data_IF_674723008314
#
_entry.id   IF_674723008314
#
_cell.length_a   1.000
_cell.length_b   1.000
_cell.length_c   1.000
_cell.angle_alpha   90.00
_cell.angle_beta   90.00
_cell.angle_gamma   90.00
#
_symmetry.space_group_name_H-M   'P 1'
#
loop_
_entity.id
_entity.type
_entity.pdbx_description
1 polymer ?
#
# COMPACT_ATOMS: atom_id res chain seq x y z
N UNK A 1 6.71 11.72 40.55
CA UNK A 1 8.33 11.32 39.58
C UNK A 1 7.79 11.64 38.00
N UNK A 2 9.01 12.59 37.66
CA UNK A 2 8.75 12.81 36.16
C UNK A 2 9.06 11.63 35.22
N UNK A 3 8.20 11.35 34.27
CA UNK A 3 8.70 9.98 33.16
C UNK A 3 10.23 11.32 32.48
N UNK A 4 10.84 9.66 32.24
CA UNK A 4 11.89 10.13 31.57
C UNK A 4 12.12 9.08 30.48
N UNK A 5 11.26 7.77 30.59
CA UNK A 5 11.62 6.99 29.09
C UNK A 5 10.09 6.87 28.86
N UNK A 6 10.08 6.40 27.49
CA UNK A 6 8.79 5.78 27.18
C UNK A 6 9.32 4.51 26.40
N UNK A 7 8.15 3.22 27.00
CA UNK A 7 8.11 1.97 25.97
C UNK A 7 7.05 2.36 24.86
N UNK A 8 7.48 2.05 23.82
CA UNK A 8 6.46 2.11 22.59
C UNK A 8 6.52 0.67 21.85
N UNK A 9 5.48 0.55 21.39
CA UNK A 9 5.40 -0.78 20.20
C UNK A 9 4.39 0.28 18.81
N UNK A 10 5.08 -0.14 17.85
CA UNK A 10 4.57 0.52 16.70
C UNK A 10 4.00 -0.60 15.85
N UNK A 11 2.81 -0.35 15.08
CA UNK A 11 2.73 -1.07 13.38
C UNK A 11 2.20 -0.48 12.65
N UNK A 12 2.69 -0.79 11.56
CA UNK A 12 2.45 0.09 9.92
C UNK A 12 1.04 -0.71 9.57
N UNK A 13 0.31 -0.18 8.90
CA UNK A 13 -1.09 -0.61 8.17
C UNK A 13 -1.07 -1.69 7.21
N UNK A 14 -1.57 -2.55 7.69
CA UNK A 14 -1.24 -3.58 6.10
C UNK A 14 -1.91 -2.94 4.96
N UNK A 15 -1.11 -3.61 4.00
CA UNK A 15 -1.83 -3.51 2.33
C UNK A 15 -3.36 -4.49 1.95
N UNK A 16 -3.96 -4.16 1.70
CA UNK A 16 -4.89 -4.60 0.65
C UNK A 16 -5.10 -5.59 -0.28
N UNK A 17 -5.62 -6.44 -0.18
CA UNK A 17 -5.56 -8.12 -0.57
C UNK A 17 -6.40 -7.04 -2.16
N UNK A 18 -5.54 -8.38 -3.20
CA UNK A 18 -5.43 -8.33 -4.50
C UNK A 18 -7.44 -8.78 -4.96
N UNK A 19 -7.93 -8.99 -5.86
CA UNK A 19 -9.18 -8.96 -6.47
C UNK A 19 -8.96 -10.27 -7.61
N UNK A 20 -9.49 -11.17 -7.72
CA UNK A 20 -9.80 -11.77 -9.29
C UNK A 20 -11.33 -12.07 -9.84
N UNK A 21 -11.53 -11.46 -10.98
CA UNK A 21 -12.93 -11.79 -11.28
C UNK A 21 -13.01 -13.14 -12.27
N UNK A 22 -13.74 -13.82 -12.29
CA UNK A 22 -14.37 -14.85 -13.05
C UNK A 22 -13.60 -16.40 -12.85
N UNK A 23 -13.09 -16.24 -11.86
CA UNK A 23 -12.25 -17.75 -11.59
C UNK A 23 -12.79 -18.15 -9.95
N UNK A 24 -12.17 -19.52 -9.61
CA UNK A 24 -11.96 -20.17 -8.36
C UNK A 24 -10.94 -19.22 -7.39
N UNK A 25 -9.75 -19.03 -8.15
CA UNK A 25 -8.56 -17.89 -7.67
C UNK A 25 -8.64 -16.59 -7.11
N UNK A 26 -8.37 -16.72 -5.58
CA UNK A 26 -8.81 -15.29 -5.15
C UNK A 26 -7.61 -14.49 -5.75
N UNK A 27 -7.42 -13.39 -5.27
CA UNK A 27 -6.18 -12.15 -5.65
C UNK A 27 -5.05 -12.97 -4.58
N UNK A 28 -4.08 -12.01 -4.95
CA UNK A 28 -2.99 -11.85 -3.52
C UNK A 28 -3.50 -11.60 -2.46
N UNK A 29 -3.44 -11.93 -1.37
CA UNK A 29 -3.24 -10.67 -0.01
C UNK A 29 -2.58 -10.31 0.02
N UNK A 30 -2.99 -8.94 0.64
CA UNK A 30 -2.02 -7.82 1.10
C UNK A 30 -0.44 -8.05 2.22
N UNK A 31 0.25 -7.53 2.15
CA UNK A 31 1.08 -7.67 2.85
C UNK A 31 1.07 -7.03 5.09
N UNK A 32 1.30 -7.62 5.52
CA UNK A 32 0.88 -6.95 7.21
C UNK A 32 1.69 -5.84 6.96
N UNK A 33 1.57 -4.76 8.32
CA UNK A 33 2.97 -3.74 8.48
C UNK A 33 3.46 -4.23 9.21
N UNK A 34 4.56 -3.37 9.21
CA UNK A 34 5.67 -3.08 9.93
C UNK A 34 5.63 -3.25 11.38
N UNK A 35 6.34 -3.76 12.12
CA UNK A 35 6.42 -3.57 13.62
C UNK A 35 7.64 -3.10 14.25
N UNK A 36 7.81 -2.27 14.96
CA UNK A 36 9.13 -1.95 15.43
C UNK A 36 8.44 -1.65 17.23
N UNK A 37 9.78 -1.46 18.06
CA UNK A 37 9.38 -1.39 19.80
C UNK A 37 10.56 -1.08 20.00
N UNK A 38 10.73 -0.58 21.22
CA UNK A 38 11.79 0.52 22.03
C UNK A 38 11.52 0.84 23.26
N UNK A 39 12.55 1.94 23.31
CA UNK A 39 12.83 2.84 24.66
C UNK A 39 13.09 3.88 24.06
N UNK A 40 12.29 5.42 24.43
CA UNK A 40 12.42 6.68 23.94
C UNK A 40 13.18 7.38 25.42
N UNK A 41 14.06 7.92 25.24
CA UNK A 41 14.47 8.92 26.07
C UNK A 41 13.40 10.02 25.80
N UNK A 42 13.16 10.65 26.94
CA UNK A 42 11.81 11.07 26.61
C UNK A 42 12.43 12.85 27.82
N UNK A 43 12.21 13.97 27.87
CA UNK A 43 12.31 15.33 28.14
C UNK A 43 10.53 15.43 29.35
N UNK A 44 10.53 15.90 30.34
CA UNK A 44 9.71 15.78 30.94
C UNK A 44 8.73 17.24 30.66
N UNK A 45 7.86 16.75 29.65
CA UNK A 45 7.22 17.98 29.62
C UNK A 45 7.19 18.33 27.58
N UNK A 46 8.17 17.36 27.24
CA UNK A 46 7.66 17.88 25.46
C UNK A 46 6.78 17.01 24.76
N UNK A 47 6.31 17.60 23.89
CA UNK A 47 5.36 17.03 22.97
C UNK A 47 6.12 16.09 22.07
N UNK A 48 5.67 14.96 21.77
CA UNK A 48 5.61 13.83 20.96
C UNK A 48 4.61 14.22 19.51
N UNK A 49 4.44 13.90 18.45
CA UNK A 49 3.87 14.02 17.58
C UNK A 49 3.44 12.48 17.37
N UNK A 50 2.41 11.76 17.24
CA UNK A 50 2.28 9.97 16.30
C UNK A 50 1.18 10.02 15.49
N UNK A 51 1.82 9.98 14.24
CA UNK A 51 0.71 9.46 13.19
C UNK A 51 0.78 7.80 13.14
N UNK A 52 -0.43 7.75 12.89
CA UNK A 52 -0.58 6.18 12.56
C UNK A 52 -1.31 5.83 11.68
N UNK A 53 -0.65 4.66 11.19
CA UNK A 53 -0.66 4.61 9.69
C UNK A 53 -2.39 3.48 9.42
N UNK A 54 -3.23 3.89 8.44
CA UNK A 54 -3.90 2.80 8.01
C UNK A 54 -3.86 1.57 6.97
N UNK A 55 -5.05 1.02 7.28
CA UNK A 55 -5.01 -0.35 6.18
C UNK A 55 -5.41 0.73 4.58
N UNK A 56 -4.47 -0.32 3.60
CA UNK A 56 -4.76 -0.11 2.03
C UNK A 56 -6.10 -0.81 2.07
N UNK A 57 -7.11 -0.13 1.18
CA UNK A 57 -8.17 -1.13 0.46
C UNK A 57 -7.90 -1.94 -0.22
N UNK A 58 -8.47 -2.92 -0.10
CA UNK A 58 -8.83 -4.45 -1.24
C UNK A 58 -9.17 -3.56 -2.91
N UNK A 59 -8.69 -4.48 -3.59
CA UNK A 59 -8.59 -4.60 -5.13
C UNK A 59 -10.41 -4.04 -5.44
N UNK A 60 -10.69 -2.90 -6.26
CA UNK A 60 -11.74 -2.92 -6.10
C UNK A 60 -11.77 -2.73 -7.62
N UNK A 61 -13.15 -3.61 -8.42
CA UNK A 61 -13.32 -3.77 -9.91
C UNK A 61 -13.99 -2.28 -10.28
N UNK A 62 -13.38 -2.32 -11.81
CA UNK A 62 -14.24 -1.23 -12.13
C UNK A 62 -15.02 -1.61 -12.56
N UNK A 63 -16.15 -0.47 -12.91
CA UNK A 63 -17.35 -0.79 -13.08
C UNK A 63 -17.49 -0.27 -14.92
N UNK A 64 -17.81 -1.81 -15.31
CA UNK A 64 -18.02 -1.49 -17.07
C UNK A 64 -18.91 -0.51 -17.09
N UNK A 65 -18.75 0.45 -18.03
CA UNK A 65 -19.64 1.52 -18.28
C UNK A 65 -19.97 0.71 -19.09
N UNK A 66 -21.08 1.06 -20.16
CA UNK A 66 -21.59 -0.06 -21.34
C UNK A 66 -22.05 1.67 -22.06
N UNK A 67 -20.69 1.72 -22.98
CA UNK A 67 -20.85 2.67 -24.49
C UNK A 67 -22.46 2.38 -24.90
N UNK A 68 -23.62 2.52 -25.25
CA UNK A 68 -24.60 2.19 -25.95
C UNK A 68 -24.46 1.86 -26.94
N UNK A 69 -23.33 2.87 -27.89
CA UNK A 69 -22.91 2.32 -29.37
C UNK A 69 -22.10 1.34 -30.07
N UNK A 70 -21.19 0.53 -28.72
CA UNK A 70 -20.93 -0.16 -29.56
C UNK A 70 -19.41 -1.30 -28.60
N UNK A 71 -19.83 -2.54 -28.05
CA UNK A 71 -18.93 -2.86 -27.13
C UNK A 71 -17.33 -2.65 -27.20
N UNK A 72 -16.91 -2.37 -28.83
CA UNK A 72 -15.42 -2.09 -28.62
C UNK A 72 -15.03 -0.35 -28.15
N UNK A 73 -16.34 0.86 -27.48
CA UNK A 73 -15.95 1.93 -26.82
C UNK A 73 -16.18 1.59 -25.48
N UNK A 74 -16.33 0.52 -24.92
CA UNK A 74 -16.94 0.25 -23.89
C UNK A 74 -15.35 0.76 -22.82
N UNK A 75 -15.36 1.75 -22.51
CA UNK A 75 -14.37 2.27 -20.93
C UNK A 75 -15.44 1.55 -19.69
N UNK A 76 -13.78 1.10 -19.37
CA UNK A 76 -14.02 0.68 -17.83
C UNK A 76 -13.62 1.85 -17.09
N UNK A 77 -14.24 2.05 -16.20
CA UNK A 77 -14.08 2.59 -14.95
C UNK A 77 -13.11 2.26 -14.33
N UNK A 78 -11.71 2.38 -14.05
CA UNK A 78 -10.73 1.55 -13.91
C UNK A 78 -10.83 1.83 -11.91
N UNK A 79 -11.28 0.99 -11.09
CA UNK A 79 -10.92 0.79 -10.11
C UNK A 79 -9.90 1.25 -9.05
N UNK A 80 -10.10 2.21 -8.45
CA UNK A 80 -8.49 2.70 -7.77
C UNK A 80 -9.16 2.03 -6.40
N UNK A 81 -8.12 1.45 -5.66
CA UNK A 81 -8.07 1.28 -3.99
C UNK A 81 -6.98 2.36 -3.54
N UNK A 82 -7.52 2.79 -2.77
CA UNK A 82 -6.62 4.28 -2.20
C UNK A 82 -5.68 3.27 -1.29
N UNK A 83 -4.75 3.81 -1.26
CA UNK A 83 -3.59 4.10 -0.59
C UNK A 83 -4.04 4.26 1.07
N UNK A 84 -3.40 3.48 2.08
CA UNK A 84 -3.29 3.61 3.55
C UNK A 84 -2.77 5.14 3.74
N UNK A 85 -3.60 5.70 4.54
CA UNK A 85 -2.67 7.13 5.03
C UNK A 85 -2.11 7.03 6.04
N UNK A 86 -0.69 7.62 6.45
CA UNK A 86 0.00 8.48 5.07
C UNK A 86 0.84 7.62 4.78
N UNK A 87 0.82 7.21 3.41
CA UNK A 87 1.98 7.30 2.51
C UNK A 87 1.77 6.19 1.87
N UNK A 88 0.65 5.32 1.73
CA UNK A 88 0.30 3.68 1.28
C UNK A 88 -0.02 4.44 -0.26
N UNK A 89 0.65 3.11 -1.16
CA UNK A 89 0.38 3.78 -2.77
C UNK A 89 -0.83 3.48 -2.90
N UNK A 90 -1.71 3.38 -3.78
CA UNK A 90 -2.79 3.00 -4.53
C UNK A 90 -2.44 1.93 -5.10
N UNK A 91 -3.72 1.23 -5.66
CA UNK A 91 -4.12 -0.18 -6.22
C UNK A 91 -4.96 -0.08 -7.42
N UNK A 92 -4.78 -0.48 -8.84
CA UNK A 92 -5.13 -0.53 -9.93
C UNK A 92 -6.54 -1.61 -10.20
N UNK A 93 -7.18 -1.52 -11.01
CA UNK A 93 -7.90 -2.22 -11.83
C UNK A 93 -7.13 -2.09 -12.94
N UNK A 94 -6.72 -3.48 -13.31
CA UNK A 94 -6.73 -3.79 -15.39
C UNK A 94 -8.19 -4.54 -15.95
N UNK A 95 -8.41 -3.71 -16.46
CA UNK A 95 -9.25 -4.58 -17.98
C UNK A 95 -10.67 -5.50 -17.18
N UNK A 96 -11.01 -4.97 -16.06
CA UNK A 96 -12.19 -5.44 -15.77
C UNK A 96 -11.87 -7.30 -15.09
N UNK A 97 -10.52 -7.63 -15.32
CA UNK A 97 -10.79 -9.40 -14.62
C UNK A 97 -9.44 -9.20 -13.34
N UNK A 98 -8.59 -8.26 -12.81
CA UNK A 98 -7.86 -8.21 -12.01
C UNK A 98 -7.89 -7.13 -11.18
N UNK A 99 -8.01 -6.65 -9.79
CA UNK A 99 -7.71 -5.75 -9.21
C UNK A 99 -6.67 -6.01 -8.59
N UNK A 100 -5.59 -4.47 -7.97
CA UNK A 100 -4.68 -5.02 -7.20
C UNK A 100 -5.09 -4.17 -5.95
N UNK A 101 -4.98 -4.49 -4.60
CA UNK A 101 -5.30 -4.21 -3.79
C UNK A 101 -3.99 -3.10 -3.21
N UNK A 102 -4.06 -1.70 -2.62
CA UNK A 102 -3.49 -0.93 -2.04
C UNK A 102 -2.49 -0.93 -0.85
N UNK A 103 -1.82 -0.54 -0.97
CA UNK A 103 -0.30 -0.30 -0.20
C UNK A 103 -1.27 0.35 1.69
N UNK A 104 -0.59 -0.30 2.32
CA UNK A 104 -0.77 0.29 3.62
C UNK A 104 -0.02 1.95 4.53
N UNK A 105 -0.25 2.44 5.02
CA UNK A 105 0.03 3.76 5.66
C UNK A 105 1.50 3.04 6.60
N UNK A 106 1.68 4.36 6.81
CA UNK A 106 3.17 4.34 8.05
C UNK A 106 2.50 4.13 9.43
N UNK A 107 2.67 3.87 10.32
CA UNK A 107 3.37 4.81 11.63
C UNK A 107 4.19 5.37 11.95
N UNK A 108 4.10 6.16 12.23
CA UNK A 108 5.29 7.05 13.03
C UNK A 108 5.45 7.98 14.35
N UNK A 109 6.68 8.29 15.15
CA UNK A 109 6.68 9.30 15.93
C UNK A 109 7.34 10.46 15.69
N UNK A 110 6.98 11.55 16.24
CA UNK A 110 8.09 12.61 15.43
C UNK A 110 8.50 13.30 17.12
N UNK A 111 9.52 14.06 16.66
CA UNK A 111 9.31 15.14 18.30
C UNK A 111 9.69 16.42 17.40
N UNK A 112 8.95 17.41 18.00
CA UNK A 112 9.95 19.03 17.38
C UNK A 112 11.22 19.31 18.10
N UNK A 113 11.64 19.07 17.01
CA UNK A 113 13.06 19.86 17.21
C UNK A 113 13.26 21.69 16.88
N UNK A 114 14.29 22.28 17.06
CA UNK A 114 14.95 23.15 17.27
C UNK A 114 15.07 23.76 15.45
N UNK A 115 14.69 23.18 14.81
CA UNK A 115 15.01 22.99 12.91
C UNK A 115 13.82 22.20 12.13
N UNK A 116 12.91 21.57 12.88
CA UNK A 116 11.56 20.82 12.76
C UNK A 116 11.28 20.15 13.46
N UNK A 117 10.11 19.17 12.68
CA UNK A 117 9.91 17.99 13.01
C UNK A 117 11.67 16.87 12.60
N UNK A 118 11.57 15.88 13.69
CA UNK A 118 12.38 15.08 13.84
C UNK A 118 11.79 13.77 13.36
N UNK A 119 11.88 12.81 12.62
CA UNK A 119 11.38 11.79 12.89
C UNK A 119 12.46 10.52 13.49
N UNK A 120 11.71 10.10 14.91
CA UNK A 120 12.14 9.04 15.73
C UNK A 120 12.29 7.73 15.31
N UNK A 121 10.60 7.62 14.79
CA UNK A 121 10.47 6.05 14.42
C UNK A 121 9.22 5.93 13.37
N UNK A 122 9.48 5.00 12.74
CA UNK A 122 8.59 4.55 11.47
C UNK A 122 8.89 3.05 11.60
N UNK A 123 7.45 2.71 11.38
CA UNK A 123 6.79 1.32 11.56
C UNK A 123 6.11 1.51 10.00
N UNK A 124 6.52 0.59 9.18
CA UNK A 124 6.41 0.90 7.14
C UNK A 124 4.78 -0.32 7.06
N UNK A 125 4.22 0.64 5.99
CA UNK A 125 3.38 -0.15 5.88
C UNK A 125 3.36 -1.59 4.81
N UNK A 126 2.44 -2.11 4.87
CA UNK A 126 2.39 -3.28 4.07
C UNK A 126 2.30 -3.25 2.94
N UNK A 127 2.66 -4.01 2.07
CA UNK A 127 2.52 -3.92 0.11
C UNK A 127 1.07 -4.32 -0.23
N UNK A 128 0.32 -3.95 -1.19
CA UNK A 128 -1.17 -4.12 -1.80
C UNK A 128 -0.77 -5.47 -2.04
N UNK A 129 -1.51 -6.97 -2.55
CA UNK A 129 -1.82 -7.73 -3.10
C UNK A 129 -2.01 -7.04 -4.42
N UNK A 130 -1.45 -8.32 -5.62
CA UNK A 130 -1.89 -8.28 -6.83
C UNK A 130 -2.13 -9.43 -6.95
N UNK A 131 -1.73 -10.39 -8.13
CA UNK A 131 -2.17 -11.59 -8.79
C UNK A 131 -1.44 -12.43 -7.27
N UNK A 132 -0.51 -12.09 -6.81
CA UNK A 132 0.09 -13.01 -5.47
C UNK A 132 0.38 -11.91 -4.45
N UNK A 133 0.50 -12.55 -3.32
CA UNK A 133 0.25 -11.61 -1.91
C UNK A 133 1.68 -10.41 -1.67
N UNK A 134 1.31 -9.24 -1.45
CA UNK A 134 1.88 -8.23 -1.13
C UNK A 134 3.03 -8.17 -0.22
N UNK A 135 3.96 -7.57 -0.04
CA UNK A 135 5.35 -7.37 0.76
C UNK A 135 5.19 -7.17 2.27
N UNK A 136 5.29 -8.23 3.27
CA UNK A 136 5.12 -7.20 4.37
C UNK A 136 5.97 -5.77 4.56
N UNK A 137 5.38 -5.11 5.13
CA UNK A 137 6.27 -3.66 5.46
C UNK A 137 7.32 -4.03 6.95
N UNK A 138 8.15 -3.07 7.00
CA UNK A 138 9.31 -3.14 7.70
C UNK A 138 9.94 -1.99 8.60
N UNK A 139 10.17 -2.50 9.64
CA UNK A 139 11.23 -1.49 10.32
C UNK A 139 11.99 -0.48 10.14
N UNK A 140 12.77 -1.21 9.57
CA UNK A 140 14.49 -0.65 8.71
C UNK A 140 14.05 -0.55 7.43
N UNK A 141 13.98 -2.09 6.41
CA UNK A 141 13.50 -2.58 5.42
C UNK A 141 11.79 -3.09 5.26
N UNK A 142 11.32 -2.81 4.26
CA UNK A 142 10.13 -3.53 4.24
C UNK A 142 10.71 -4.69 3.08
N UNK A 143 9.60 -5.93 3.70
CA UNK A 143 9.84 -6.95 2.67
C UNK A 143 9.82 -6.58 0.70
N UNK A 144 10.47 -7.90 0.36
CA UNK A 144 10.39 -7.36 -0.98
C UNK A 144 10.67 -8.92 -1.27
N UNK A 145 9.46 -9.04 -2.58
CA UNK A 145 9.52 -10.34 -3.18
C UNK A 145 10.21 -10.41 -4.41
N UNK A 146 11.39 -11.06 -4.51
CA UNK A 146 12.43 -10.95 -4.95
C UNK A 146 12.17 -10.54 -6.51
N UNK A 147 11.19 -10.96 -7.00
CA UNK A 147 11.44 -11.02 -8.61
C UNK A 147 9.61 -11.19 -9.24
N UNK A 148 8.71 -10.64 -8.89
CA UNK A 148 7.86 -10.10 -9.01
C UNK A 148 6.86 -8.83 -8.94
N UNK A 149 7.39 -7.85 -10.12
CA UNK A 149 6.59 -7.10 -10.67
C UNK A 149 5.33 -6.52 -10.38
N UNK A 150 4.63 -7.52 -9.88
CA UNK A 150 3.18 -7.46 -9.49
C UNK A 150 2.40 -7.49 -8.26
N UNK A 151 3.43 -7.62 -7.16
CA UNK A 151 3.30 -7.50 -5.96
C UNK A 151 3.89 -6.20 -5.39
N UNK A 152 2.82 -5.59 -4.64
CA UNK A 152 3.29 -4.21 -4.04
C UNK A 152 4.35 -4.62 -3.10
N UNK A 153 5.33 -3.36 -2.53
CA UNK A 153 6.63 -3.32 -1.69
C UNK A 153 5.82 -3.53 -0.62
N UNK A 154 6.41 -4.35 0.86
CA UNK A 154 6.51 -3.23 1.95
C UNK A 154 6.86 -1.76 2.11
N UNK A 155 6.13 -0.76 2.82
CA UNK A 155 6.99 -0.03 3.08
C UNK A 155 8.33 0.26 4.08
N UNK A 156 9.04 1.49 4.13
CA UNK A 156 10.19 1.62 4.76
C UNK A 156 10.00 2.40 6.15
N UNK A 157 11.51 2.70 6.19
CA UNK A 157 11.38 4.16 6.84
C UNK A 157 11.08 5.52 6.20
N UNK A 158 11.16 5.58 5.46
CA UNK A 158 11.30 6.54 4.49
C UNK A 158 9.93 6.73 3.48
N UNK A 159 9.45 5.51 3.05
CA UNK A 159 7.89 5.53 2.29
C UNK A 159 6.77 4.23 2.91
N UNK A 160 6.03 4.62 2.17
CA UNK A 160 4.43 3.65 2.53
C UNK A 160 4.50 2.56 1.72
N UNK A 161 4.14 1.32 1.96
CA UNK A 161 3.47 0.02 1.20
C UNK A 161 3.12 0.94 -0.49
N UNK A 162 3.60 0.18 -0.88
CA UNK A 162 3.08 0.24 -2.63
C UNK A 162 2.10 -0.70 -3.26
N UNK A 163 1.28 -0.43 -3.58
CA UNK A 163 0.17 -0.78 -4.37
C UNK A 163 1.27 -1.93 -5.19
N UNK A 164 -0.36 -3.03 -5.20
CA UNK A 164 0.62 -3.89 -6.27
C UNK A 164 -0.09 -3.55 -7.76
N UNK A 165 0.69 -4.01 -9.28
CA UNK A 165 0.22 -3.46 -10.18
C UNK A 165 0.54 -4.67 -11.25
N UNK A 166 -0.15 -5.04 -12.30
CA UNK A 166 0.18 -5.48 -13.02
C UNK A 166 1.54 -5.32 -14.19
N UNK A 167 2.36 -5.88 -14.77
CA UNK A 167 3.17 -5.32 -15.29
C UNK A 167 2.61 -5.24 -17.19
N UNK A 168 2.76 -4.22 -17.95
CA UNK A 168 2.06 -4.74 -19.35
C UNK A 168 3.02 -5.86 -19.84
N UNK A 169 2.95 -7.00 -20.22
CA UNK A 169 3.09 -8.44 -20.84
C UNK A 169 2.73 -7.39 -22.46
N UNK A 170 4.44 -7.35 -23.33
CA UNK A 170 3.77 -6.66 -24.53
C UNK A 170 3.30 -7.60 -25.58
N UNK A 171 2.98 -9.48 -24.80
CA UNK A 171 2.43 -10.51 -25.39
C UNK A 171 0.97 -10.56 -24.93
N UNK A 172 0.29 -9.70 -24.50
CA UNK A 172 -1.27 -9.80 -24.23
C UNK A 172 -1.61 -8.56 -24.87
N UNK A 173 -2.02 -8.99 -26.07
CA UNK A 173 -2.42 -8.38 -26.81
C UNK A 173 -4.24 -8.92 -26.68
N UNK A 174 -4.85 -8.06 -25.61
CA UNK A 174 -6.42 -8.25 -25.70
C UNK A 174 -6.92 -7.18 -26.78
N UNK A 175 -7.04 -7.92 -27.57
CA UNK A 175 -7.91 -6.72 -28.78
C UNK A 175 -7.93 -5.03 -28.36
N UNK A 176 -6.43 -4.75 -29.29
CA UNK A 176 -6.10 -3.47 -29.38
C UNK A 176 -6.31 -2.04 -28.90
N UNK A 177 -6.55 -2.19 -27.21
CA UNK A 177 -7.10 -0.98 -26.31
C UNK A 177 -5.76 -0.89 -25.98
N UNK A 178 -5.07 0.59 -26.25
CA UNK A 178 -3.73 0.91 -25.75
C UNK A 178 -3.84 1.79 -24.30
N UNK A 179 -4.49 2.01 -23.18
CA UNK A 179 -4.63 2.43 -22.82
C UNK A 179 -4.90 1.27 -21.11
N UNK A 180 -3.46 0.50 -20.94
CA UNK A 180 -2.85 -0.04 -19.90
C UNK A 180 -2.26 0.93 -19.03
N UNK A 181 -2.88 1.71 -17.80
CA UNK A 181 -2.12 2.85 -17.32
C UNK A 181 -2.02 2.08 -16.23
N UNK A 182 -0.32 1.76 -15.80
CA UNK A 182 0.54 1.33 -14.82
C UNK A 182 0.49 2.35 -13.58
N UNK A 183 0.10 1.63 -12.83
CA UNK A 183 0.04 2.62 -11.79
C UNK A 183 1.80 2.73 -11.27
N UNK A 184 2.01 4.08 -10.88
CA UNK A 184 3.24 4.34 -9.97
C UNK A 184 3.30 4.43 -8.73
#
# INVERSE_FOLDING_TARGET
RKTKELKFQLWGGGGGGGHLFGSNGGGGTGGGGGYIEGILKVTPGETLDIVVGAGGDGGVHGTLIPNKNSLAEAKYDMGIAYGGEPGGGNGYASNGAWAAGAGGGFTAIFRNGPWGKETILVAGGGGGGGSRNGCPGGGFEGGQTADDPRNGKGGTQLEGGEGGHFPLNENWSWDGDENNIIGK
#
